data_IF_538667362910
#
_entry.id   IF_538667362910
#
_cell.length_a   1.000
_cell.length_b   1.000
_cell.length_c   1.000
_cell.angle_alpha   90.00
_cell.angle_beta   90.00
_cell.angle_gamma   90.00
#
_symmetry.space_group_name_H-M   'P 1'
#
loop_
_entity.id
_entity.type
_entity.pdbx_description
1 polymer ?
#
# COMPACT_ATOMS: atom_id res chain seq x y z
N UNK A 1 -20.39 -22.16 8.00
CA UNK A 1 -20.48 -23.43 8.60
C UNK A 1 -21.99 -23.58 8.25
N UNK A 2 -23.03 -23.04 9.05
CA UNK A 2 -24.52 -23.49 9.17
C UNK A 2 -24.92 -23.57 7.83
N UNK A 3 -24.62 -22.97 7.19
CA UNK A 3 -25.58 -22.72 6.03
C UNK A 3 -24.87 -24.35 4.92
N UNK A 4 -23.65 -24.72 5.48
CA UNK A 4 -23.09 -25.98 4.31
C UNK A 4 -23.83 -27.31 4.87
N UNK A 5 -24.06 -26.96 6.44
CA UNK A 5 -24.65 -28.35 7.14
C UNK A 5 -26.15 -28.64 6.59
N UNK A 6 -26.61 -27.33 6.24
CA UNK A 6 -28.28 -27.56 6.14
C UNK A 6 -28.64 -28.10 4.62
N UNK A 7 -27.53 -28.17 3.71
CA UNK A 7 -27.56 -28.35 2.34
C UNK A 7 -27.07 -29.86 2.66
N UNK A 8 -26.65 -30.24 3.08
CA UNK A 8 -26.05 -32.01 3.06
C UNK A 8 -27.27 -32.77 3.59
N UNK A 9 -27.75 -32.41 4.79
CA UNK A 9 -28.93 -32.47 5.47
C UNK A 9 -30.25 -32.99 4.31
N UNK A 10 -30.66 -31.96 3.52
CA UNK A 10 -31.31 -31.92 2.60
C UNK A 10 -31.01 -32.76 1.62
N UNK A 11 -29.65 -32.92 0.92
CA UNK A 11 -29.39 -33.93 0.14
C UNK A 11 -29.55 -35.41 0.45
N UNK A 12 -29.06 -35.72 1.68
CA UNK A 12 -29.62 -36.94 2.45
C UNK A 12 -31.16 -36.88 2.40
N UNK A 13 -31.65 -36.04 2.56
CA UNK A 13 -33.17 -36.68 2.84
C UNK A 13 -34.07 -36.74 1.71
N UNK A 14 -33.45 -36.08 0.42
CA UNK A 14 -33.46 -36.71 -1.26
C UNK A 14 -33.28 -37.82 -1.56
N UNK A 15 -32.37 -38.60 -0.99
CA UNK A 15 -31.85 -39.26 -1.34
C UNK A 15 -32.74 -40.70 -0.82
N UNK A 16 -33.18 -40.42 0.13
CA UNK A 16 -34.10 -41.60 0.84
C UNK A 16 -35.74 -41.48 0.63
N UNK A 17 -35.98 -40.41 -0.24
CA UNK A 17 -37.21 -40.33 -0.50
C UNK A 17 -37.57 -41.07 -1.81
N UNK A 18 -36.63 -41.16 -2.57
CA UNK A 18 -36.46 -41.79 -4.11
C UNK A 18 -36.20 -43.48 -3.98
N UNK A 19 -36.51 -44.19 -2.90
CA UNK A 19 -35.76 -45.47 -2.75
C UNK A 19 -36.72 -46.28 -2.86
N UNK A 20 -38.25 -46.00 -3.98
CA UNK A 20 -39.27 -46.11 -4.61
C UNK A 20 -39.22 -47.01 -5.93
N UNK A 21 -38.28 -46.03 -6.80
CA UNK A 21 -38.19 -46.52 -8.02
C UNK A 21 -37.04 -46.88 -8.84
N UNK A 22 -37.59 -47.90 -9.58
CA UNK A 22 -36.57 -48.24 -10.33
C UNK A 22 -35.36 -47.80 -11.19
N UNK A 23 -34.83 -46.67 -10.98
CA UNK A 23 -33.92 -46.25 -11.02
C UNK A 23 -32.50 -45.73 -10.13
N UNK A 24 -32.79 -47.40 -8.74
CA UNK A 24 -31.61 -47.35 -8.23
C UNK A 24 -30.21 -47.61 -8.88
N UNK A 25 -30.01 -48.08 -10.18
CA UNK A 25 -28.89 -48.79 -10.70
C UNK A 25 -28.29 -46.91 -11.38
N UNK A 26 -28.44 -46.07 -11.38
CA UNK A 26 -28.47 -44.70 -12.04
C UNK A 26 -27.85 -43.99 -11.07
N UNK A 27 -28.45 -43.89 -9.60
CA UNK A 27 -28.64 -42.73 -8.65
C UNK A 27 -26.59 -42.98 -8.46
N UNK A 28 -26.39 -43.94 -7.74
CA UNK A 28 -24.81 -44.13 -7.10
C UNK A 28 -24.04 -43.56 -8.38
N UNK A 29 -24.02 -43.79 -9.32
CA UNK A 29 -23.13 -43.42 -10.56
C UNK A 29 -23.54 -42.02 -10.57
N UNK A 30 -24.62 -41.53 -10.84
CA UNK A 30 -25.01 -39.93 -10.77
C UNK A 30 -23.92 -39.19 -9.99
N UNK A 31 -24.37 -39.80 -8.74
CA UNK A 31 -24.01 -39.12 -7.90
C UNK A 31 -22.60 -39.18 -7.80
N UNK A 32 -21.85 -39.99 -7.41
CA UNK A 32 -20.54 -40.05 -7.86
C UNK A 32 -20.03 -38.98 -8.70
N UNK A 33 -20.93 -39.04 -10.19
CA UNK A 33 -20.10 -37.96 -11.56
C UNK A 33 -20.12 -36.68 -10.40
N UNK A 34 -21.34 -36.72 -9.87
CA UNK A 34 -21.72 -35.11 -9.51
C UNK A 34 -20.70 -34.81 -8.44
N UNK A 35 -20.80 -35.64 -7.20
CA UNK A 35 -19.35 -35.59 -6.37
C UNK A 35 -18.47 -34.89 -7.06
N UNK A 36 -17.76 -36.33 -8.32
CA UNK A 36 -16.43 -35.87 -8.72
C UNK A 36 -16.34 -34.30 -9.71
N UNK A 37 -17.38 -33.70 -10.63
CA UNK A 37 -17.46 -33.10 -11.00
C UNK A 37 -17.35 -31.45 -10.07
N UNK A 38 -18.32 -31.97 -8.68
CA UNK A 38 -17.68 -30.79 -7.68
C UNK A 38 -16.33 -30.60 -7.35
N UNK A 39 -15.59 -31.64 -6.95
CA UNK A 39 -14.28 -31.89 -6.36
C UNK A 39 -13.38 -31.24 -7.42
N UNK A 40 -14.25 -31.85 -8.68
CA UNK A 40 -12.74 -30.97 -10.34
C UNK A 40 -13.27 -29.31 -10.59
N UNK A 41 -14.46 -29.13 -9.98
CA UNK A 41 -14.63 -27.77 -9.76
C UNK A 41 -13.66 -26.72 -8.59
N UNK A 42 -13.39 -27.39 -7.45
CA UNK A 42 -12.56 -27.21 -6.32
C UNK A 42 -10.87 -27.17 -6.76
N UNK A 43 -10.51 -27.87 -7.39
CA UNK A 43 -9.43 -28.14 -7.98
C UNK A 43 -8.88 -27.40 -8.98
N UNK A 44 -9.59 -26.71 -9.69
CA UNK A 44 -9.68 -25.52 -10.87
C UNK A 44 -9.60 -24.06 -10.05
N UNK A 45 -9.75 -23.98 -9.03
CA UNK A 45 -9.46 -22.98 -8.16
C UNK A 45 -8.23 -22.32 -8.43
N UNK A 46 -7.58 -22.40 -9.14
CA UNK A 46 -6.10 -21.50 -9.17
C UNK A 46 -5.83 -20.46 -8.21
N UNK A 47 -5.08 -20.42 -6.97
CA UNK A 47 -4.92 -19.52 -6.41
C UNK A 47 -4.84 -18.03 -7.28
N UNK A 48 -5.79 -17.02 -7.22
CA UNK A 48 -5.10 -15.83 -8.00
C UNK A 48 -3.90 -15.11 -6.65
N UNK A 49 -2.93 -14.83 -7.58
CA UNK A 49 -1.73 -14.48 -6.96
C UNK A 49 -2.14 -13.03 -6.36
N UNK A 50 -1.47 -12.66 -5.41
CA UNK A 50 -1.49 -11.39 -4.92
C UNK A 50 -0.78 -10.56 -5.94
N UNK A 51 -1.61 -9.19 -6.30
CA UNK A 51 -1.44 -8.30 -6.73
C UNK A 51 0.10 -7.63 -7.03
N UNK A 52 0.38 -8.29 -5.67
CA UNK A 52 1.89 -7.83 -5.96
C UNK A 52 3.16 -8.76 -5.61
N UNK A 53 2.97 -9.85 -6.38
CA UNK A 53 3.74 -10.96 -5.88
C UNK A 53 4.92 -10.32 -6.80
N UNK A 54 5.78 -11.05 -6.29
CA UNK A 54 7.02 -10.44 -7.23
C UNK A 54 7.84 -9.55 -7.34
N UNK A 55 6.92 -8.56 -6.49
CA UNK A 55 7.22 -6.57 -6.53
C UNK A 55 7.77 -6.80 -5.34
N UNK A 56 9.05 -5.45 -5.33
CA UNK A 56 9.75 -5.31 -4.07
C UNK A 56 9.63 -3.79 -4.11
N UNK A 57 9.67 -3.35 -3.18
CA UNK A 57 9.98 -1.80 -2.58
C UNK A 57 10.45 -1.05 -1.92
N UNK A 58 10.62 -0.38 -1.64
CA UNK A 58 11.43 0.18 -0.74
C UNK A 58 10.72 1.79 0.08
N UNK A 59 10.18 1.54 0.81
CA UNK A 59 9.21 2.83 1.93
C UNK A 59 10.32 3.41 2.65
N UNK A 60 10.31 4.68 2.22
CA UNK A 60 11.09 6.07 2.67
C UNK A 60 10.13 6.85 3.66
N UNK A 61 10.32 6.84 4.89
CA UNK A 61 9.68 7.76 6.02
C UNK A 61 10.60 8.77 6.36
N UNK A 62 10.36 10.00 6.02
CA UNK A 62 10.68 10.94 5.68
C UNK A 62 11.45 11.39 7.35
N UNK A 63 12.30 12.20 7.09
CA UNK A 63 12.71 12.32 8.66
C UNK A 63 13.56 11.92 9.52
N UNK A 64 13.61 12.19 11.11
CA UNK A 64 13.66 11.11 12.01
C UNK A 64 14.69 11.51 12.82
N UNK A 65 15.06 11.11 14.18
CA UNK A 65 16.41 11.56 15.05
C UNK A 65 16.75 12.49 15.40
N UNK A 66 17.16 13.44 14.77
CA UNK A 66 17.29 14.48 15.18
C UNK A 66 16.77 15.82 13.79
N UNK A 67 16.14 14.90 12.91
CA UNK A 67 15.34 15.90 11.93
C UNK A 67 14.05 15.48 12.68
N UNK A 68 13.21 16.61 13.14
CA UNK A 68 11.80 16.34 13.11
C UNK A 68 11.02 16.70 12.02
N UNK A 69 11.74 17.37 10.95
CA UNK A 69 10.95 18.02 10.05
C UNK A 69 9.76 18.65 10.19
N UNK A 70 8.97 18.92 9.59
CA UNK A 70 7.49 20.09 10.39
C UNK A 70 6.93 19.80 11.00
N UNK A 71 7.06 21.09 12.13
CA UNK A 71 6.20 21.23 13.75
C UNK A 71 5.71 21.89 13.71
N UNK A 72 4.20 21.81 14.49
CA UNK A 72 3.42 21.94 15.00
C UNK A 72 2.87 22.44 16.01
N UNK A 73 3.24 22.95 17.72
CA UNK A 73 3.27 22.58 18.83
C UNK A 73 4.08 20.96 18.82
N UNK A 74 3.55 20.11 19.67
CA UNK A 74 3.75 18.86 19.85
C UNK A 74 3.92 18.22 18.93
N UNK A 75 3.34 18.49 17.54
CA UNK A 75 3.14 17.50 16.56
C UNK A 75 4.37 17.59 15.52
N UNK A 76 5.00 16.39 15.62
CA UNK A 76 6.35 16.74 14.63
C UNK A 76 5.41 15.26 13.64
N UNK A 77 6.27 15.81 11.89
CA UNK A 77 6.41 15.40 10.69
C UNK A 77 6.81 14.07 10.97
N UNK A 78 7.97 13.24 11.44
CA UNK A 78 8.55 12.54 11.11
C UNK A 78 7.82 11.32 11.94
N UNK A 79 7.47 11.71 13.12
CA UNK A 79 6.53 10.66 14.19
C UNK A 79 5.57 10.00 12.80
N UNK A 80 4.63 11.11 12.75
CA UNK A 80 3.97 10.68 10.95
C UNK A 80 3.97 9.65 9.93
N UNK A 81 5.19 10.53 9.79
CA UNK A 81 5.58 10.04 8.60
C UNK A 81 5.55 8.28 8.47
N UNK A 82 6.51 8.31 9.73
CA UNK A 82 6.64 6.89 10.44
C UNK A 82 5.30 6.03 10.45
N UNK A 83 4.50 6.39 11.30
CA UNK A 83 3.47 5.47 11.28
C UNK A 83 2.36 5.18 10.15
N UNK A 84 2.73 6.07 9.23
CA UNK A 84 1.51 5.87 7.88
C UNK A 84 2.78 4.82 6.94
N UNK A 85 4.12 5.22 7.37
CA UNK A 85 5.30 4.07 6.47
C UNK A 85 5.07 2.90 6.52
N UNK A 86 4.84 2.54 8.24
CA UNK A 86 4.29 1.09 8.77
C UNK A 86 3.25 0.56 8.84
N UNK A 87 2.68 1.62 7.94
CA UNK A 87 0.83 0.70 7.47
C UNK A 87 0.73 0.28 6.28
N UNK A 88 1.55 1.45 5.49
CA UNK A 88 1.92 1.04 3.94
C UNK A 88 2.31 -0.22 3.89
N UNK A 89 3.56 -0.54 4.66
CA UNK A 89 4.60 -1.38 4.58
C UNK A 89 3.56 -2.86 4.76
N UNK A 90 2.51 -2.55 5.97
CA UNK A 90 2.23 -3.87 6.42
C UNK A 90 1.05 -3.97 5.51
N UNK A 91 0.61 -2.84 4.11
CA UNK A 91 -0.40 -3.37 3.00
C UNK A 91 -0.17 -3.83 2.04
N UNK A 92 1.69 -3.81 1.57
CA UNK A 92 1.80 -4.33 0.54
C UNK A 92 2.43 -5.45 0.83
N UNK A 93 3.25 -5.79 1.91
CA UNK A 93 3.27 -7.19 2.12
C UNK A 93 1.83 -7.93 2.08
N UNK A 94 0.96 -7.72 2.73
CA UNK A 94 -0.56 -8.61 2.65
C UNK A 94 -0.72 -8.77 0.93
N UNK A 95 -0.06 -7.57 0.17
CA UNK A 95 -0.69 -7.88 -1.14
C UNK A 95 0.34 -8.32 -2.46
N UNK A 96 1.74 -8.94 -1.08
CA UNK A 96 2.26 -10.21 -1.96
C UNK A 96 4.08 -9.41 -2.01
N UNK A 97 4.17 -8.39 -2.17
CA UNK A 97 5.30 -7.83 -2.11
C UNK A 97 6.52 -7.94 -0.72
N UNK A 98 7.59 -8.02 -1.64
CA UNK A 98 8.79 -7.61 -0.52
C UNK A 98 8.89 -5.99 -0.47
N UNK A 99 8.72 -5.82 1.26
CA UNK A 99 9.29 -4.46 1.20
C UNK A 99 10.57 -4.46 2.55
N UNK A 100 11.39 -3.09 2.12
CA UNK A 100 12.46 -2.91 3.45
C UNK A 100 11.57 -1.15 3.14
N UNK A 101 12.03 -0.77 4.50
CA UNK A 101 11.94 0.58 5.07
C UNK A 101 13.70 1.27 5.34
N UNK A 102 13.95 2.24 5.01
CA UNK A 102 14.94 2.98 4.93
C UNK A 102 14.82 3.52 6.59
N UNK A 103 14.11 3.87 7.67
CA UNK A 103 14.17 3.20 9.05
C UNK A 103 12.79 2.94 9.24
N UNK A 104 12.88 2.14 10.51
CA UNK A 104 11.28 1.59 11.13
C UNK A 104 11.23 2.10 12.72
N UNK A 105 12.15 3.20 13.45
CA UNK A 105 12.22 3.48 14.40
C UNK A 105 12.68 5.17 14.38
N UNK A 106 12.42 6.06 14.83
CA UNK A 106 12.73 7.22 15.58
C UNK A 106 14.34 7.50 15.59
N UNK A 107 15.33 7.11 14.29
CA UNK A 107 16.22 7.93 14.15
C UNK A 107 16.38 8.43 12.27
N UNK A 108 17.56 8.97 12.53
CA UNK A 108 18.22 8.92 10.80
C UNK A 108 19.23 7.98 10.43
N UNK A 109 19.78 8.02 9.63
CA UNK A 109 20.66 7.23 8.70
C UNK A 109 22.15 8.03 8.76
N UNK A 110 22.27 9.67 10.01
CA UNK A 110 23.85 9.88 9.62
C UNK A 110 24.63 9.07 10.97
N UNK A 111 25.90 9.05 10.25
CA UNK A 111 26.70 8.82 11.18
C UNK A 111 26.87 9.90 12.61
N UNK A 112 27.73 8.96 13.54
CA UNK A 112 27.46 10.32 15.19
C UNK A 112 28.23 11.77 14.61
N UNK A 113 29.60 11.38 14.02
CA UNK A 113 30.19 12.62 14.03
C UNK A 113 31.08 13.08 12.80
N UNK A 114 29.11 13.60 11.73
CA UNK A 114 29.03 13.97 10.25
C UNK A 114 29.37 15.50 10.24
N UNK A 115 29.64 16.28 9.69
CA UNK A 115 29.83 17.64 9.25
C UNK A 115 28.70 18.29 9.09
N UNK A 116 27.82 17.06 7.54
CA UNK A 116 26.61 17.70 7.33
C UNK A 116 25.80 16.32 7.50
N UNK A 117 24.72 16.49 8.76
CA UNK A 117 24.19 15.30 8.86
C UNK A 117 22.90 15.05 7.88
N UNK A 118 22.49 16.37 7.83
CA UNK A 118 20.87 16.08 6.41
C UNK A 118 21.62 15.29 5.35
N UNK A 119 22.51 16.37 5.07
CA UNK A 119 23.42 15.55 3.47
C UNK A 119 23.49 14.03 3.59
N UNK A 120 24.16 13.26 4.89
CA UNK A 120 24.51 11.84 4.88
C UNK A 120 23.61 11.38 5.11
N UNK A 121 22.56 11.23 5.66
CA UNK A 121 21.15 10.47 5.99
C UNK A 121 20.61 10.70 4.31
N UNK A 122 20.58 11.66 3.87
CA UNK A 122 19.48 11.74 2.34
C UNK A 122 20.40 10.91 1.55
N UNK A 123 21.79 10.61 1.64
CA UNK A 123 22.92 9.71 0.74
C UNK A 123 22.48 8.21 0.83
N UNK A 124 22.27 8.35 2.63
CA UNK A 124 22.23 6.81 3.34
C UNK A 124 20.67 6.44 2.98
N UNK A 125 19.61 7.21 2.51
CA UNK A 125 18.23 6.60 1.91
C UNK A 125 18.73 6.41 0.73
N UNK A 126 18.93 7.03 -0.37
CA UNK A 126 18.82 7.33 -1.34
C UNK A 126 20.15 5.46 -1.97
N UNK A 127 20.98 5.63 -1.01
CA UNK A 127 22.12 3.95 -1.15
C UNK A 127 20.86 2.85 -0.76
N UNK A 128 20.05 3.04 0.36
CA UNK A 128 19.00 2.05 0.50
C UNK A 128 18.14 1.58 -0.70
N UNK A 129 17.63 2.44 -1.30
CA UNK A 129 16.56 2.94 -2.58
C UNK A 129 17.33 2.36 -3.33
N UNK A 130 18.64 2.54 -3.58
CA UNK A 130 19.30 1.67 -4.91
C UNK A 130 20.19 0.71 -4.43
N UNK A 131 19.48 -0.05 -3.48
CA UNK A 131 19.92 -1.92 -3.25
C UNK A 131 20.06 -2.60 -4.15
N UNK A 132 19.47 -2.44 -5.82
CA UNK A 132 19.71 -3.47 -6.31
C UNK A 132 18.29 -4.29 -6.81
N UNK A 133 17.65 -4.37 -5.58
CA UNK A 133 16.62 -5.71 -5.66
C UNK A 133 15.26 -4.64 -5.65
N UNK A 134 14.92 -3.49 -5.61
CA UNK A 134 13.52 -2.83 -5.32
C UNK A 134 12.97 -2.47 -6.71
N UNK A 135 11.96 -2.65 -7.37
CA UNK A 135 11.14 -2.33 -8.33
C UNK A 135 11.11 -0.86 -8.51
N UNK A 136 10.36 -0.18 -7.35
CA UNK A 136 10.02 0.79 -6.85
C UNK A 136 10.18 1.52 -5.46
N UNK A 137 10.05 2.82 -4.93
CA UNK A 137 10.31 3.13 -3.80
C UNK A 137 9.02 4.33 -3.87
N UNK A 138 8.64 4.60 -2.45
CA UNK A 138 7.68 5.86 -1.98
C UNK A 138 8.34 6.06 -0.90
N UNK A 139 8.07 7.71 -0.85
CA UNK A 139 8.72 8.33 0.20
C UNK A 139 7.89 8.99 0.99
N UNK A 140 7.35 8.74 2.12
CA UNK A 140 6.12 9.38 3.07
C UNK A 140 6.72 10.73 3.94
N UNK A 141 6.14 11.78 3.42
CA UNK A 141 5.98 13.13 3.95
C UNK A 141 5.15 13.86 4.36
N UNK A 142 4.91 14.77 4.93
CA UNK A 142 3.79 15.63 5.55
C UNK A 142 4.27 17.21 5.17
N UNK A 143 3.66 17.90 4.35
CA UNK A 143 3.73 19.38 3.85
C UNK A 143 3.67 20.37 5.09
N UNK A 144 4.47 21.50 5.06
CA UNK A 144 4.22 22.89 5.68
C UNK A 144 3.60 23.90 4.66
N UNK A 145 3.26 25.06 4.87
CA UNK A 145 2.76 25.73 4.18
C UNK A 145 2.60 27.41 5.08
N UNK A 146 3.46 28.50 4.06
CA UNK A 146 2.74 29.88 5.14
C UNK A 146 1.54 30.13 5.57
N UNK A 147 0.44 30.06 4.39
CA UNK A 147 -0.89 29.60 4.80
C UNK A 147 -1.67 28.57 5.39
N UNK A 148 -1.99 28.83 5.78
CA UNK A 148 -2.97 27.59 6.70
C UNK A 148 -4.19 27.39 6.48
N UNK A 149 -4.42 27.74 5.18
CA UNK A 149 -5.57 27.59 4.65
C UNK A 149 -5.14 26.09 3.15
N UNK A 150 -4.12 25.78 2.96
CA UNK A 150 -3.38 25.04 2.38
C UNK A 150 -3.73 23.79 2.91
N UNK A 151 -4.31 22.75 2.04
CA UNK A 151 -4.67 21.27 2.63
C UNK A 151 -4.81 20.12 1.50
N UNK A 152 -4.69 19.10 2.01
CA UNK A 152 -4.85 18.10 0.96
C UNK A 152 -3.65 17.34 0.84
N UNK A 153 -3.56 15.80 0.71
CA UNK A 153 -2.60 15.24 -0.14
C UNK A 153 -2.50 15.26 -1.30
N UNK A 154 -1.39 15.37 -1.74
CA UNK A 154 0.15 15.53 -2.59
C UNK A 154 0.80 14.57 -3.07
N UNK A 155 1.04 13.95 -4.40
CA UNK A 155 1.45 13.40 -5.11
C UNK A 155 3.03 13.93 -5.85
N UNK A 156 4.55 13.85 -5.35
CA UNK A 156 5.25 14.38 -6.24
C UNK A 156 6.13 13.32 -6.90
N UNK A 157 6.63 13.46 -8.01
CA UNK A 157 7.57 12.44 -8.96
C UNK A 157 8.82 13.17 -9.56
N UNK A 158 9.96 12.64 -10.36
CA UNK A 158 11.06 13.00 -11.01
C UNK A 158 10.33 13.29 -12.35
N UNK A 159 10.35 14.15 -12.78
CA UNK A 159 9.55 15.14 -14.45
C UNK A 159 9.69 14.21 -15.69
N UNK A 160 11.46 14.25 -15.50
CA UNK A 160 11.68 12.97 -16.75
C UNK A 160 11.51 11.74 -16.39
N UNK A 161 10.93 11.08 -15.52
CA UNK A 161 10.62 9.61 -15.06
C UNK A 161 9.15 8.98 -15.68
N UNK A 162 8.99 8.50 -16.86
CA UNK A 162 7.80 7.98 -16.90
C UNK A 162 6.56 7.39 -16.53
N UNK A 163 7.55 6.53 -15.61
CA UNK A 163 6.92 5.19 -14.31
C UNK A 163 6.47 6.03 -12.79
N UNK A 164 7.78 6.62 -13.16
CA UNK A 164 7.22 7.81 -11.76
C UNK A 164 6.00 8.54 -12.26
N UNK A 165 6.19 9.23 -12.83
CA UNK A 165 4.98 10.19 -13.42
C UNK A 165 3.53 9.18 -13.01
N UNK A 166 3.43 8.17 -13.92
CA UNK A 166 2.65 6.85 -13.94
C UNK A 166 2.03 6.18 -12.57
N UNK A 167 3.10 6.08 -11.82
CA UNK A 167 2.92 5.88 -10.28
C UNK A 167 1.94 7.14 -9.50
N UNK A 168 3.03 8.00 -9.74
CA UNK A 168 1.99 9.43 -8.93
C UNK A 168 0.35 9.24 -9.24
N UNK A 169 0.41 9.39 -10.65
CA UNK A 169 -0.95 9.82 -11.21
C UNK A 169 -2.23 8.64 -10.87
N UNK A 170 -1.57 7.41 -10.40
CA UNK A 170 -2.74 6.43 -9.72
C UNK A 170 -2.66 6.26 -8.45
N UNK A 171 -1.54 7.05 -7.43
CA UNK A 171 -1.48 7.00 -5.98
C UNK A 171 -2.44 8.59 -5.76
N UNK A 172 -2.28 9.39 -6.72
CA UNK A 172 -2.83 10.61 -6.75
C UNK A 172 -4.16 10.60 -6.91
N UNK A 173 -5.04 9.89 -7.82
CA UNK A 173 -6.54 9.33 -7.93
C UNK A 173 -7.01 8.59 -6.49
N UNK A 174 -6.15 7.92 -6.44
CA UNK A 174 -6.88 7.02 -4.93
C UNK A 174 -6.74 7.59 -4.16
N UNK A 175 -6.03 9.02 -3.85
CA UNK A 175 -6.08 10.14 -2.71
C UNK A 175 -7.30 10.54 -2.69
N UNK A 176 -7.43 11.03 -4.05
CA UNK A 176 -8.15 11.78 -4.32
C UNK A 176 -10.08 11.31 -4.29
N UNK A 177 -10.09 9.97 -3.83
CA UNK A 177 -11.14 9.25 -3.88
C UNK A 177 -11.69 9.30 -2.76
N UNK A 178 -10.32 8.79 -1.38
CA UNK A 178 -10.49 8.33 -0.39
C UNK A 178 -10.11 9.56 0.61
N UNK A 179 -10.21 10.73 0.42
CA UNK A 179 -9.84 12.09 0.77
C UNK A 179 -10.47 13.28 0.48
N UNK A 180 -10.39 14.51 0.88
CA UNK A 180 -11.34 15.67 0.28
C UNK A 180 -10.32 16.39 -0.18
N UNK A 181 -9.15 15.86 -0.30
CA UNK A 181 -7.61 16.67 -1.54
C UNK A 181 -8.29 16.83 -2.86
N UNK A 182 -8.10 18.28 -3.29
CA UNK A 182 -8.41 18.53 -4.34
C UNK A 182 -6.87 18.98 -5.67
N UNK A 183 -5.64 18.32 -4.51
CA UNK A 183 -4.36 18.57 -5.35
C UNK A 183 -4.09 17.12 -6.56
N UNK A 184 -3.53 18.00 -7.60
CA UNK A 184 -2.85 16.53 -8.67
C UNK A 184 -1.19 16.47 -8.52
N UNK A 185 -1.14 15.20 -9.03
CA UNK A 185 0.73 14.78 -8.80
C UNK A 185 1.01 15.89 -10.21
N UNK A 186 2.37 15.92 -9.66
CA UNK A 186 3.31 17.05 -9.89
C UNK A 186 4.50 16.88 -9.85
N UNK A 187 5.82 17.56 -11.38
CA UNK A 187 6.95 16.93 -10.84
C UNK A 187 7.61 17.84 -9.63
N UNK A 188 8.61 17.27 -9.04
CA UNK A 188 8.95 17.93 -7.83
C UNK A 188 9.85 17.81 -7.84
N UNK A 189 11.21 18.81 -7.17
CA UNK A 189 12.71 18.84 -7.20
C UNK A 189 12.79 18.38 -5.32
N UNK A 190 13.21 17.17 -5.75
CA UNK A 190 13.27 16.73 -4.17
C UNK A 190 14.58 15.67 -4.56
N UNK A 191 15.79 15.80 -3.72
CA UNK A 191 17.13 15.16 -4.07
C UNK A 191 16.51 13.36 -3.97
N UNK A 192 15.52 13.37 -3.26
CA UNK A 192 15.03 11.44 -3.25
C UNK A 192 13.95 11.48 -3.99
N UNK A 193 14.03 12.01 -5.16
CA UNK A 193 13.21 12.11 -6.07
C UNK A 193 14.03 11.44 -7.30
N UNK A 194 15.34 12.44 -7.40
CA UNK A 194 16.51 12.74 -8.38
C UNK A 194 17.28 11.67 -8.28
N UNK A 195 17.79 11.40 -7.15
CA UNK A 195 19.05 10.27 -7.25
C UNK A 195 18.68 9.01 -7.16
N UNK A 196 17.47 8.25 -7.09
CA UNK A 196 17.44 7.18 -7.21
C UNK A 196 17.37 6.33 -8.94
N UNK A 197 17.68 5.26 -8.82
CA UNK A 197 17.73 4.55 -10.17
C UNK A 197 16.66 3.89 -10.52
N UNK A 198 15.79 3.67 -9.72
CA UNK A 198 14.38 2.84 -9.79
C UNK A 198 13.10 4.35 -9.62
N UNK A 199 12.32 4.10 -10.25
CA UNK A 199 11.08 4.66 -10.20
C UNK A 199 10.66 5.19 -8.41
N UNK A 200 10.28 5.99 -8.75
CA UNK A 200 9.48 6.22 -7.14
C UNK A 200 8.43 7.72 -7.18
N UNK A 201 8.21 7.99 -6.20
CA UNK A 201 7.41 9.24 -5.70
C UNK A 201 7.59 9.44 -4.13
N UNK A 202 7.16 10.90 -3.99
CA UNK A 202 7.30 11.32 -2.70
C UNK A 202 5.78 11.84 -2.69
N UNK A 203 5.24 11.11 -1.60
CA UNK A 203 3.71 11.63 -0.85
C UNK A 203 3.64 12.80 -0.02
N UNK A 204 3.38 13.80 0.09
CA UNK A 204 3.31 14.62 0.93
C UNK A 204 1.51 14.13 1.75
N UNK A 205 1.07 14.04 2.45
CA UNK A 205 0.45 13.23 3.26
C UNK A 205 -0.89 14.26 3.81
N UNK A 206 -0.51 15.47 3.62
CA UNK A 206 -1.41 16.63 4.29
C UNK A 206 -0.66 17.71 4.93
N UNK A 207 -1.20 18.71 5.56
CA UNK A 207 -0.18 20.02 5.69
C UNK A 207 -0.50 19.91 7.25
N UNK A 208 0.62 19.84 8.21
CA UNK A 208 0.79 20.60 9.51
C UNK A 208 0.19 21.85 9.83
N UNK A 209 0.65 22.78 8.49
CA UNK A 209 -0.21 24.06 9.13
C UNK A 209 -1.49 24.51 8.99
N UNK A 210 -2.39 23.40 8.35
CA UNK A 210 -4.21 23.34 8.14
C UNK A 210 -4.41 22.77 9.66
N UNK A 211 -5.03 23.36 10.23
CA UNK A 211 -5.44 23.03 11.82
C UNK A 211 -6.58 21.60 11.56
N UNK A 212 -7.67 21.80 11.02
CA UNK A 212 -8.34 20.45 10.87
C UNK A 212 -7.29 19.17 10.30
N UNK A 213 -6.84 19.54 8.81
CA UNK A 213 -5.91 17.94 8.75
C UNK A 213 -4.87 17.49 9.68
N UNK A 214 -3.87 18.35 10.24
CA UNK A 214 -3.25 18.13 11.37
C UNK A 214 -4.21 17.23 12.89
N UNK A 215 -5.22 17.45 12.54
CA UNK A 215 -6.15 16.91 13.81
C UNK A 215 -6.50 15.80 13.60
N UNK A 216 -6.83 15.53 11.61
CA UNK A 216 -6.74 14.07 11.22
C UNK A 216 -5.80 13.07 10.91
N UNK A 217 -4.62 13.80 10.62
CA UNK A 217 -3.15 12.91 10.48
C UNK A 217 -2.39 12.60 11.89
N UNK A 218 -3.28 13.52 12.79
CA UNK A 218 -2.89 12.25 14.03
C UNK A 218 -3.82 11.17 14.47
N UNK A 219 -4.70 11.06 13.74
CA UNK A 219 -5.93 9.73 14.16
C UNK A 219 -5.00 8.20 13.13
N UNK A 220 -4.93 6.91 13.98
CA UNK A 220 -4.72 6.11 13.17
C UNK A 220 -5.54 5.66 12.14
N UNK A 221 -6.93 6.15 12.06
CA UNK A 221 -7.84 5.83 11.13
C UNK A 221 -7.79 6.86 10.06
N UNK A 222 -7.21 7.36 9.94
CA UNK A 222 -6.43 8.60 8.69
C UNK A 222 -5.62 8.12 8.31
N UNK A 223 -4.62 7.25 8.88
CA UNK A 223 -3.01 7.46 8.67
C UNK A 223 -3.43 5.89 7.51
N UNK A 224 -4.22 5.24 8.13
CA UNK A 224 -5.02 4.13 7.82
C UNK A 224 -5.59 4.22 6.37
N UNK A 225 -6.62 5.11 6.41
CA UNK A 225 -6.89 5.40 4.74
C UNK A 225 -6.26 6.12 3.89
N UNK A 226 -4.63 6.69 4.59
CA UNK A 226 -3.71 7.23 3.48
C UNK A 226 -3.33 6.20 3.26
N UNK A 227 -2.91 5.19 3.90
CA UNK A 227 -1.57 3.96 3.52
C UNK A 227 -2.53 3.20 2.91
N UNK A 228 -4.06 2.78 3.02
CA UNK A 228 -4.68 2.25 1.58
C UNK A 228 -4.92 3.07 0.36
N UNK A 229 -5.13 4.56 0.45
CA UNK A 229 -5.21 4.92 -0.81
C UNK A 229 -3.73 5.04 -1.43
N UNK A 230 -2.75 4.99 -0.95
CA UNK A 230 -0.85 4.75 -1.13
C UNK A 230 -1.02 3.16 -2.24
N UNK A 231 -1.41 1.91 -1.41
CA UNK A 231 -1.24 0.95 -1.50
C UNK A 231 -2.10 0.56 -2.62
N UNK A 232 -3.59 0.94 -2.75
CA UNK A 232 -4.67 0.34 -3.84
C UNK A 232 -3.88 1.41 -5.13
N UNK A 233 -3.20 2.78 -4.78
CA UNK A 233 -2.78 3.57 -6.32
C UNK A 233 -1.38 2.77 -6.46
N UNK A 234 -0.65 2.24 -6.32
CA UNK A 234 0.52 0.89 -6.37
C UNK A 234 -0.14 -0.21 -7.09
N UNK A 235 -1.46 -0.61 -6.72
CA UNK A 235 -1.61 -1.65 -7.52
C UNK A 235 -2.64 -1.65 -8.08
N UNK A 236 -3.18 -0.22 -8.61
CA UNK A 236 -3.44 0.11 -9.94
C UNK A 236 -2.69 0.86 -11.14
N UNK A 237 -1.26 1.10 -10.59
CA UNK A 237 0.23 1.24 -11.53
C UNK A 237 0.35 -0.12 -11.99
N UNK A 238 0.57 -1.21 -10.81
CA UNK A 238 1.38 -2.29 -11.50
C UNK A 238 0.43 -2.99 -12.54
N UNK A 239 -0.83 -2.74 -12.50
CA UNK A 239 -1.79 -3.40 -13.35
C UNK A 239 -1.71 -2.39 -14.65
N UNK A 240 -1.27 -1.50 -15.07
CA UNK A 240 -1.47 -0.75 -16.14
C UNK A 240 0.02 -0.98 -16.81
N UNK A 241 1.29 -1.32 -16.56
CA UNK A 241 2.52 -1.76 -16.79
C UNK A 241 2.41 -3.40 -17.04
N UNK A 242 1.04 -4.33 -17.02
CA UNK A 242 1.08 -5.60 -17.48
C UNK A 242 0.26 -5.59 -18.50
#
# INVERSE_FOLDING_TARGET
>A
EEVGQAWIASFFHMVIVVSGMRYKRWILPFLLFAAALVMSMQVLAVPQALPLANRAYVIDSGHGGKDDGAQHGDVREDAINLAIAREVRTLLIEQGASVIMTRDGDHDLAGEDVENRKREDMQQRVAIINCGWADAFISIHLNAYTSANVHGAQVFYQEENAASKQMAQQIQQQLSASTDTKMSAKPGDYYILEKPSVPGVLVECGFLSHAAEREQLQSESYQKTLAKAIVDGVIAYERYEQ
#
